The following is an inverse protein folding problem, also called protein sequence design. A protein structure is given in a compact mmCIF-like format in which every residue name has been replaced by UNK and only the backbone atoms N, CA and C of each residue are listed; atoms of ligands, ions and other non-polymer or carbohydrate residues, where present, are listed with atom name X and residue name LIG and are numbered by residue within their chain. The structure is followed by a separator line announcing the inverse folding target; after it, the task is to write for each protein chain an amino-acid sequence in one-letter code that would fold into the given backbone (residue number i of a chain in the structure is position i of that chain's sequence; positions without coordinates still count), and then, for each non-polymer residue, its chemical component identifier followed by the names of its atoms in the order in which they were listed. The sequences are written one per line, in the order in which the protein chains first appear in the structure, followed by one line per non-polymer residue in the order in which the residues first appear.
data_IF_318713089951
#
_entry.id   IF_318713089951
#
_cell.length_a   1.000
_cell.length_b   1.000
_cell.length_c   1.000
_cell.angle_alpha   90.00
_cell.angle_beta   90.00
_cell.angle_gamma   90.00
#
_symmetry.space_group_name_H-M   'P 1'
#
loop_
_entity.id
_entity.type
_entity.pdbx_description
1 polymer ?
#
# COMPACT_ATOMS: atom_id res chain seq x y z
N UNK A 1 28.38 -10.67 70.13
CA UNK A 1 28.20 -9.23 69.30
C UNK A 1 28.73 -8.67 68.52
N UNK A 2 29.97 -8.63 67.38
CA UNK A 2 30.54 -8.33 66.80
C UNK A 2 30.10 -8.75 65.02
N UNK A 3 29.83 -9.78 65.31
CA UNK A 3 29.06 -10.54 63.97
C UNK A 3 27.41 -10.41 63.49
N UNK A 4 27.09 -9.96 64.55
CA UNK A 4 25.32 -9.57 64.14
C UNK A 4 25.48 -8.28 63.59
N UNK A 5 26.42 -7.04 63.77
CA UNK A 5 26.67 -5.88 63.37
C UNK A 5 26.81 -6.40 61.61
N UNK A 6 27.91 -7.11 61.38
CA UNK A 6 28.08 -7.34 59.56
C UNK A 6 27.32 -7.65 59.03
N UNK A 7 25.93 -8.77 59.68
CA UNK A 7 24.73 -9.22 59.01
C UNK A 7 23.79 -8.30 58.83
N UNK A 8 23.40 -7.28 59.97
CA UNK A 8 22.94 -6.08 59.81
C UNK A 8 23.16 -4.95 58.68
N UNK A 9 24.58 -5.03 58.45
CA UNK A 9 25.39 -4.01 57.20
C UNK A 9 25.32 -4.34 55.62
N UNK A 10 25.11 -6.11 55.77
CA UNK A 10 25.22 -6.07 54.54
C UNK A 10 23.50 -6.88 54.25
N UNK A 11 22.52 -6.84 54.92
CA UNK A 11 20.78 -7.16 54.71
C UNK A 11 20.61 -5.38 54.55
N UNK A 12 21.39 -4.28 55.05
CA UNK A 12 20.44 -3.10 54.60
C UNK A 12 21.38 -2.71 53.08
N UNK A 13 22.80 -3.09 53.19
CA UNK A 13 23.48 -3.00 51.57
C UNK A 13 22.91 -3.28 50.54
N UNK A 14 22.09 -4.82 50.71
CA UNK A 14 21.65 -4.79 49.67
C UNK A 14 20.15 -4.70 49.48
N UNK A 15 19.36 -3.86 50.50
CA UNK A 15 18.19 -3.22 50.29
C UNK A 15 18.49 -2.00 49.74
N UNK A 16 19.61 -1.49 49.53
CA UNK A 16 19.77 0.11 49.48
C UNK A 16 20.11 0.39 47.89
N UNK A 17 19.91 -1.09 47.13
CA UNK A 17 20.16 -1.18 45.74
C UNK A 17 18.75 -1.21 44.68
N UNK A 18 18.97 0.35 44.48
CA UNK A 18 17.66 1.13 43.90
C UNK A 18 16.74 -0.30 43.02
N UNK A 19 15.94 -0.55 43.16
CA UNK A 19 15.17 -1.67 42.93
C UNK A 19 13.49 -0.63 41.93
N UNK A 20 14.16 0.91 41.72
CA UNK A 20 13.23 1.69 40.99
C UNK A 20 14.34 2.57 40.08
N UNK A 21 14.41 1.95 39.32
CA UNK A 21 15.13 3.09 38.00
C UNK A 21 14.32 2.76 37.05
N UNK A 22 13.09 3.58 37.04
CA UNK A 22 12.12 3.79 36.05
C UNK A 22 12.81 4.28 34.57
N UNK A 23 12.08 3.09 33.50
CA UNK A 23 13.13 3.46 32.53
C UNK A 23 12.59 4.89 32.13
N UNK A 24 13.71 5.44 31.43
CA UNK A 24 13.58 6.96 30.63
C UNK A 24 12.95 6.85 29.52
N UNK A 25 12.63 8.15 29.29
CA UNK A 25 11.49 8.66 28.20
C UNK A 25 11.94 8.17 26.72
N UNK A 26 13.26 8.01 26.51
CA UNK A 26 14.60 7.62 25.39
C UNK A 26 13.80 5.47 25.44
N UNK A 27 14.53 5.26 26.78
CA UNK A 27 14.26 3.69 26.72
C UNK A 27 12.64 3.17 26.32
N UNK A 28 11.71 4.09 26.62
CA UNK A 28 10.19 3.43 26.64
C UNK A 28 9.98 3.55 25.09
N UNK A 29 10.73 4.97 24.43
CA UNK A 29 10.39 4.94 23.09
C UNK A 29 11.16 3.86 21.92
N UNK A 30 11.82 3.40 22.71
CA UNK A 30 12.77 2.46 21.60
C UNK A 30 12.12 1.12 22.11
N UNK A 31 11.80 0.91 22.92
CA UNK A 31 10.79 -0.87 23.75
C UNK A 31 9.57 -0.28 22.71
N UNK A 32 9.09 0.94 22.14
CA UNK A 32 7.69 1.06 21.71
C UNK A 32 7.79 0.87 20.15
N UNK A 33 9.28 0.80 20.18
CA UNK A 33 9.81 1.52 18.47
C UNK A 33 9.91 -0.50 18.12
N UNK A 34 10.48 -1.11 19.02
CA UNK A 34 10.49 -2.56 18.86
C UNK A 34 9.46 -3.48 19.13
N UNK A 35 8.58 -2.78 19.86
CA UNK A 35 7.36 -3.86 19.67
C UNK A 35 6.20 -3.14 18.14
N UNK A 36 6.39 -2.28 17.28
CA UNK A 36 5.66 -1.92 16.07
C UNK A 36 5.10 -0.53 16.17
N UNK A 37 5.32 0.24 16.86
CA UNK A 37 4.54 1.49 17.67
C UNK A 37 5.42 2.40 15.76
N UNK A 38 4.40 3.05 15.29
CA UNK A 38 4.65 3.50 14.01
C UNK A 38 5.24 4.86 14.18
N UNK A 39 4.74 5.48 15.29
CA UNK A 39 5.14 6.79 15.79
C UNK A 39 6.39 6.93 16.12
N UNK A 40 6.81 6.03 17.10
CA UNK A 40 8.19 5.79 18.07
C UNK A 40 9.05 5.34 16.84
N UNK A 41 8.56 4.60 16.08
CA UNK A 41 9.93 4.18 15.25
C UNK A 41 10.13 4.98 14.11
N UNK A 42 9.41 6.23 13.68
CA UNK A 42 9.56 7.76 12.90
C UNK A 42 10.70 8.38 13.90
N UNK A 43 10.02 8.29 15.35
CA UNK A 43 10.81 9.43 16.16
C UNK A 43 12.76 8.56 16.23
N UNK A 44 12.86 7.34 16.37
CA UNK A 44 13.85 6.61 16.16
C UNK A 44 14.67 7.14 14.87
N UNK A 45 13.82 7.01 13.76
CA UNK A 45 14.29 7.34 12.92
C UNK A 45 14.74 8.75 12.55
N UNK A 46 14.27 9.67 12.84
CA UNK A 46 14.65 10.91 13.38
C UNK A 46 15.97 11.29 13.89
N UNK A 47 16.03 10.91 15.08
CA UNK A 47 17.01 10.46 15.98
C UNK A 47 18.78 10.16 14.86
N UNK A 48 18.21 9.32 14.72
CA UNK A 48 19.83 8.81 13.63
C UNK A 48 19.58 9.79 12.39
N UNK A 49 18.60 10.70 11.31
CA UNK A 49 18.67 11.27 10.70
C UNK A 49 19.98 12.88 11.69
N UNK A 50 19.02 13.05 12.87
CA UNK A 50 19.43 14.23 13.37
C UNK A 50 21.76 13.50 13.22
N UNK A 51 21.66 12.59 13.95
CA UNK A 51 23.32 11.94 13.85
C UNK A 51 23.58 11.86 12.33
N UNK A 52 23.07 12.67 11.34
CA UNK A 52 23.42 11.89 10.21
C UNK A 52 23.69 10.76 9.42
N UNK A 53 23.01 9.66 10.32
CA UNK A 53 23.12 8.39 10.31
C UNK A 53 21.84 7.61 9.32
N UNK A 54 21.97 8.08 7.93
CA UNK A 54 20.64 8.79 6.94
C UNK A 54 20.53 6.82 6.48
N UNK A 55 21.38 6.45 6.68
CA UNK A 55 21.20 4.74 6.31
C UNK A 55 20.42 3.81 7.23
N UNK A 56 20.53 4.41 8.63
CA UNK A 56 19.91 3.37 9.98
C UNK A 56 18.39 4.22 10.13
N UNK A 57 18.60 5.35 9.67
CA UNK A 57 17.27 6.31 9.81
C UNK A 57 16.39 5.80 8.59
N UNK A 58 16.61 5.97 7.42
CA UNK A 58 15.77 4.89 6.10
C UNK A 58 15.18 3.50 6.52
N UNK A 59 15.89 2.72 7.61
CA UNK A 59 15.27 1.88 8.03
C UNK A 59 14.41 1.95 8.78
N UNK A 60 14.61 2.78 9.84
CA UNK A 60 13.15 2.72 10.89
C UNK A 60 12.02 4.30 9.95
N UNK A 61 12.66 4.49 9.54
CA UNK A 61 10.95 5.12 8.05
C UNK A 61 10.56 4.00 7.54
N UNK A 62 11.11 2.91 7.02
CA UNK A 62 10.19 2.27 6.39
C UNK A 62 9.51 1.66 7.04
N UNK A 63 9.71 0.82 8.38
CA UNK A 63 9.25 -0.24 9.27
C UNK A 63 8.02 0.49 9.72
N UNK A 64 8.58 2.10 10.22
CA UNK A 64 7.33 3.03 10.60
C UNK A 64 6.00 3.11 9.47
N UNK A 65 6.83 3.39 7.92
CA UNK A 65 5.58 3.74 7.34
C UNK A 65 5.13 2.34 7.08
N UNK A 66 5.54 0.91 7.09
CA UNK A 66 4.82 -0.62 6.98
C UNK A 66 3.82 -0.46 7.88
N UNK A 67 3.76 0.33 9.11
CA UNK A 67 2.95 0.63 10.11
C UNK A 67 1.93 1.40 10.43
N UNK A 68 2.55 1.85 8.84
CA UNK A 68 1.22 2.69 9.08
C UNK A 68 1.26 4.20 9.27
N UNK A 69 2.85 4.75 9.66
CA UNK A 69 3.22 6.20 9.85
C UNK A 69 3.25 6.91 8.51
N UNK A 70 1.92 7.58 8.62
CA UNK A 70 2.16 8.23 7.31
C UNK A 70 2.99 9.47 7.30
N UNK A 71 3.88 9.99 8.54
CA UNK A 71 5.09 11.05 8.39
C UNK A 71 5.68 10.10 7.80
N UNK A 72 6.42 8.90 8.21
CA UNK A 72 7.62 8.26 7.89
C UNK A 72 7.54 8.07 6.59
N UNK A 73 6.40 8.03 5.74
CA UNK A 73 5.96 7.71 4.17
C UNK A 73 6.17 8.82 3.30
N UNK A 74 5.97 9.70 3.79
CA UNK A 74 5.95 11.24 3.68
C UNK A 74 7.16 11.64 3.53
N UNK A 75 8.22 11.75 4.92
CA UNK A 75 9.62 11.33 4.95
C UNK A 75 10.72 10.73 3.67
N UNK A 76 9.65 9.45 3.43
CA UNK A 76 10.57 8.42 2.57
C UNK A 76 10.23 8.94 1.15
N UNK A 77 9.55 9.70 0.89
CA UNK A 77 8.78 10.21 -0.26
C UNK A 77 9.71 11.13 -0.96
N UNK A 78 9.85 12.37 0.20
CA UNK A 78 10.54 13.53 0.12
C UNK A 78 11.87 13.35 0.45
N UNK A 79 12.46 12.62 0.87
CA UNK A 79 14.54 12.50 0.97
C UNK A 79 14.44 11.55 -0.31
N UNK A 80 13.98 10.54 -0.67
CA UNK A 80 14.74 9.28 -1.73
C UNK A 80 13.26 8.95 -2.95
N UNK A 81 13.13 10.20 -3.46
CA UNK A 81 12.04 9.84 -4.67
C UNK A 81 12.58 9.38 -5.22
N UNK A 82 14.12 8.68 -5.82
CA UNK A 82 13.80 7.50 -6.93
C UNK A 82 13.46 6.17 -6.33
N UNK A 83 12.73 6.02 -4.97
CA UNK A 83 12.36 4.49 -4.87
C UNK A 83 10.67 4.99 -4.20
N UNK A 84 10.12 5.72 -5.32
CA UNK A 84 9.01 6.11 -4.95
C UNK A 84 7.94 4.66 -5.55
N UNK A 85 8.67 3.90 -6.34
CA UNK A 85 7.78 3.30 -6.35
C UNK A 85 7.75 2.08 -5.38
N UNK A 86 8.69 1.95 -4.61
CA UNK A 86 8.65 1.14 -3.47
C UNK A 86 7.82 1.97 -2.36
N UNK A 87 8.00 3.09 -1.74
CA UNK A 87 6.63 3.60 -1.08
C UNK A 87 5.47 4.16 -1.75
N UNK A 88 5.05 4.47 -3.23
CA UNK A 88 3.44 3.79 -3.52
C UNK A 88 3.09 2.43 -3.31
N UNK A 89 4.28 1.31 -3.21
CA UNK A 89 3.70 0.16 -2.89
C UNK A 89 2.90 -0.19 -1.36
N UNK A 90 3.60 0.39 0.13
CA UNK A 90 3.50 0.84 0.81
C UNK A 90 2.27 1.85 1.19
N UNK A 91 2.42 2.59 0.75
CA UNK A 91 0.54 3.07 0.78
C UNK A 91 0.04 2.34 -0.01
N UNK A 92 -0.27 1.92 -1.26
CA UNK A 92 -1.00 0.99 -1.20
C UNK A 92 -1.82 -0.15 -0.78
N UNK A 93 -0.62 -0.57 -0.18
CA UNK A 93 -0.62 -1.56 0.72
C UNK A 93 -2.02 -1.25 2.19
N UNK A 94 -1.56 0.07 2.23
CA UNK A 94 -2.66 0.65 3.38
C UNK A 94 -4.00 1.40 2.89
N UNK A 95 -4.34 0.51 1.76
CA UNK A 95 -5.39 1.50 1.17
C UNK A 95 -5.36 2.61 0.86
N UNK A 96 -4.43 3.60 0.70
CA UNK A 96 -4.34 4.66 -0.53
C UNK A 96 -4.28 4.30 -1.64
N UNK A 97 -5.93 5.09 -2.12
CA UNK A 97 -6.25 4.86 -3.62
C UNK A 97 -5.58 5.84 -4.59
N UNK A 98 -4.76 6.57 -4.15
CA UNK A 98 -4.14 7.64 -4.90
C UNK A 98 -3.00 6.63 -5.47
N UNK A 99 -2.05 5.98 -4.33
CA UNK A 99 -0.89 5.28 -4.12
C UNK A 99 -1.08 4.59 -5.21
N UNK A 100 -2.40 3.27 -5.34
CA UNK A 100 -3.00 2.11 -6.28
C UNK A 100 -3.09 2.78 -7.93
N UNK A 101 -3.61 3.70 -7.80
CA UNK A 101 -3.55 4.81 -8.98
C UNK A 101 -2.08 4.75 -9.64
N UNK A 102 -1.83 5.01 -9.18
CA UNK A 102 0.13 5.88 -9.43
C UNK A 102 0.48 4.38 -9.92
N UNK A 103 0.65 3.40 -8.97
CA UNK A 103 1.37 2.05 -9.40
C UNK A 103 0.42 1.45 -10.66
N UNK A 104 -1.14 1.56 -10.42
CA UNK A 104 -1.41 1.18 -11.87
C UNK A 104 -1.15 1.22 -12.85
N UNK A 105 -0.83 2.91 -12.96
CA UNK A 105 -0.52 3.71 -14.22
C UNK A 105 1.17 3.69 -14.82
N UNK A 106 1.85 4.02 -13.43
CA UNK A 106 3.28 3.07 -13.95
C UNK A 106 3.79 1.93 -14.69
N UNK A 107 2.46 0.35 -13.97
CA UNK A 107 2.47 -0.51 -14.97
C UNK A 107 1.90 -0.79 -15.90
N UNK A 108 1.20 0.24 -16.34
CA UNK A 108 0.68 0.18 -17.51
C UNK A 108 1.92 0.59 -18.94
N UNK A 109 2.92 1.38 -18.68
CA UNK A 109 3.57 1.83 -19.15
C UNK A 109 5.37 0.75 -19.11
N UNK A 110 4.99 -0.49 -18.44
CA UNK A 110 6.02 -1.50 -17.92
C UNK A 110 5.33 -2.55 -18.71
N UNK A 111 6.23 -3.00 -20.28
CA UNK A 111 6.72 -3.79 -21.29
C UNK A 111 6.54 -5.29 -20.80
N UNK A 112 6.86 -5.49 -19.34
CA UNK A 112 7.06 -6.97 -19.03
C UNK A 112 5.96 -7.40 -17.63
N UNK A 113 4.70 -6.54 -17.51
CA UNK A 113 3.55 -6.71 -16.95
C UNK A 113 2.43 -6.93 -18.33
N UNK A 114 1.94 -8.57 -18.23
CA UNK A 114 0.91 -8.83 -19.24
C UNK A 114 -0.19 -8.64 -18.85
N UNK A 115 -1.37 -7.95 -19.81
CA UNK A 115 -3.10 -6.91 -19.55
C UNK A 115 -3.36 -8.33 -18.59
N UNK A 116 -3.75 -9.85 -18.04
CA UNK A 116 -3.99 -10.64 -16.98
C UNK A 116 -3.44 -9.86 -16.13
N UNK A 117 -2.08 -9.80 -16.11
CA UNK A 117 -1.48 -9.72 -14.86
C UNK A 117 -1.81 -8.29 -13.98
N UNK A 118 -1.61 -7.38 -14.86
CA UNK A 118 -2.11 -6.41 -14.43
C UNK A 118 -3.92 -5.56 -14.04
N UNK A 119 -4.69 -6.45 -14.63
CA UNK A 119 -5.96 -6.35 -14.13
C UNK A 119 -6.20 -7.41 -12.84
N UNK A 120 -5.71 -8.56 -13.05
CA UNK A 120 -5.70 -9.34 -11.46
C UNK A 120 -5.59 -8.13 -10.17
N UNK A 121 -4.52 -7.59 -10.45
CA UNK A 121 -3.65 -6.71 -9.58
C UNK A 121 -4.32 -5.66 -9.10
N UNK A 122 -4.69 -5.08 -10.31
CA UNK A 122 -5.50 -2.99 -9.82
C UNK A 122 -6.74 -3.44 -10.35
N UNK A 123 -7.57 -3.96 -11.08
CA UNK A 123 -8.60 -4.52 -11.42
C UNK A 123 -10.00 -4.24 -10.76
N UNK A 124 -9.91 -4.52 -9.45
CA UNK A 124 -10.70 -4.51 -8.22
C UNK A 124 -10.76 -3.10 -7.85
N UNK A 125 -9.74 -2.28 -7.75
CA UNK A 125 -9.41 -1.00 -6.49
C UNK A 125 -10.35 0.05 -7.65
N UNK A 126 -10.84 1.20 -7.36
CA UNK A 126 -11.19 2.38 -7.91
C UNK A 126 -10.31 2.86 -8.69
N UNK A 127 -10.38 2.35 -10.13
CA UNK A 127 -8.76 2.75 -10.78
C UNK A 127 -9.58 4.24 -11.36
N UNK A 128 -8.27 5.44 -10.85
CA UNK A 128 -8.42 6.75 -11.47
C UNK A 128 -8.86 7.16 -12.69
N UNK A 129 -9.24 8.01 -12.81
CA UNK A 129 -10.32 8.66 -14.02
C UNK A 129 -8.74 8.26 -14.99
N UNK A 130 -8.02 8.63 -14.37
CA UNK A 130 -6.72 8.61 -16.01
C UNK A 130 -6.27 7.21 -16.32
N UNK A 131 -6.16 6.49 -15.32
CA UNK A 131 -5.75 4.87 -15.48
C UNK A 131 -7.20 4.45 -16.51
N UNK A 132 -8.32 4.83 -16.14
CA UNK A 132 -9.64 4.19 -16.99
C UNK A 132 -9.28 4.48 -18.34
N UNK A 133 -9.19 6.04 -18.57
CA UNK A 133 -8.84 6.70 -19.40
C UNK A 133 -7.72 6.14 -20.95
N UNK A 134 -6.54 5.73 -19.86
CA UNK A 134 -5.47 4.71 -20.44
C UNK A 134 -5.23 3.54 -20.84
N UNK A 135 -6.29 2.70 -20.04
CA UNK A 135 -7.44 1.49 -20.94
C UNK A 135 -7.85 1.52 -21.51
N UNK A 136 -8.77 2.43 -21.92
CA UNK A 136 -9.58 2.62 -22.83
C UNK A 136 -8.87 3.38 -24.21
N UNK A 137 -7.57 4.05 -24.30
CA UNK A 137 -6.83 4.04 -25.30
C UNK A 137 -5.93 3.00 -25.87
N UNK A 138 -5.36 1.87 -24.70
CA UNK A 138 -4.34 1.12 -25.03
C UNK A 138 -5.23 0.14 -25.67
N UNK A 139 -6.50 -0.08 -25.31
CA UNK A 139 -7.34 -1.31 -25.15
C UNK A 139 -8.62 -1.20 -26.26
N UNK A 140 -8.43 0.08 -27.08
CA UNK A 140 -9.25 0.13 -27.81
C UNK A 140 -10.33 -0.96 -28.44
N UNK A 141 -11.10 -1.41 -28.65
CA UNK A 141 -11.76 -2.33 -28.71
C UNK A 141 -12.51 -2.46 -30.22
N UNK A 142 -11.29 -3.19 -30.99
CA UNK A 142 -11.22 -3.62 -32.32
C UNK A 142 -11.69 -5.11 -31.99
N UNK A 143 -12.92 -5.44 -31.35
CA UNK A 143 -13.01 -6.78 -30.72
C UNK A 143 -14.11 -6.78 -31.79
N UNK A 144 -14.05 -7.31 -33.32
CA UNK A 144 -14.89 -7.54 -34.13
C UNK A 144 -14.73 -9.16 -33.73
N UNK A 145 -15.54 -9.48 -32.96
CA UNK A 145 -15.90 -11.12 -32.15
C UNK A 145 -16.94 -11.65 -33.15
N UNK A 146 -16.86 -12.45 -34.02
CA UNK A 146 -17.90 -13.43 -34.66
C UNK A 146 -18.47 -14.45 -33.69
N UNK A 147 -19.50 -14.13 -33.40
CA UNK A 147 -19.92 -15.38 -32.39
C UNK A 147 -20.60 -16.53 -33.06
N UNK A 148 -20.40 -17.23 -33.69
CA UNK A 148 -21.67 -18.58 -34.49
C UNK A 148 -22.51 -19.15 -34.23
N UNK A 149 -23.59 -18.41 -34.47
CA UNK A 149 -24.81 -18.77 -33.66
C UNK A 149 -25.78 -20.39 -34.60
N UNK A 150 -25.73 -21.52 -33.84
CA UNK A 150 -26.34 -22.57 -33.72
C UNK A 150 -27.75 -22.53 -33.64
N UNK A 151 -29.01 -22.57 -34.77
CA UNK A 151 -29.98 -22.31 -34.64
C UNK A 151 -30.86 -23.89 -35.64
N UNK A 152 -31.90 -23.94 -34.29
CA UNK A 152 -32.71 -25.48 -35.03
C UNK A 152 -33.14 -24.71 -36.32
N UNK A 153 -33.67 -24.04 -36.92
CA UNK A 153 -33.90 -23.60 -38.36
C UNK A 153 -33.67 -22.39 -38.34
N UNK A 154 -34.27 -21.80 -39.85
CA UNK A 154 -33.63 -20.63 -40.66
C UNK A 154 -34.71 -19.47 -39.63
N UNK A 155 -36.03 -20.21 -39.38
CA UNK A 155 -37.27 -19.05 -38.78
C UNK A 155 -36.29 -18.65 -37.22
N UNK A 156 -35.74 -19.78 -36.67
CA UNK A 156 -35.28 -19.23 -35.09
C UNK A 156 -34.46 -18.18 -35.66
N UNK A 157 -33.12 -18.33 -36.58
CA UNK A 157 -32.16 -17.68 -36.97
C UNK A 157 -32.65 -16.04 -37.30
N UNK A 158 -33.84 -16.23 -37.77
CA UNK A 158 -34.12 -14.61 -38.42
C UNK A 158 -34.12 -13.45 -37.00
N UNK A 159 -35.42 -14.45 -36.08
CA UNK A 159 -35.84 -13.98 -35.07
C UNK A 159 -34.89 -13.68 -34.03
N UNK A 160 -33.91 -14.20 -33.97
CA UNK A 160 -32.80 -14.41 -32.90
C UNK A 160 -32.12 -12.38 -34.07
N UNK A 161 -31.52 -12.79 -35.39
CA UNK A 161 -31.30 -11.41 -35.47
C UNK A 161 -31.48 -10.35 -35.45
N UNK A 162 -33.15 -9.96 -35.83
CA UNK A 162 -34.16 -8.93 -35.62
C UNK A 162 -33.73 -8.27 -33.89
N UNK A 163 -34.09 -9.73 -33.01
CA UNK A 163 -33.92 -9.57 -31.73
C UNK A 163 -32.26 -8.58 -31.71
N UNK A 164 -31.02 -9.03 -32.31
CA UNK A 164 -30.29 -8.30 -32.33
C UNK A 164 -29.71 -7.23 -32.57
N UNK A 165 -30.88 -6.85 -34.24
CA UNK A 165 -30.56 -5.27 -34.44
C UNK A 165 -31.70 -4.82 -33.66
N UNK A 166 -32.63 -5.00 -32.97
CA UNK A 166 -33.77 -3.92 -32.31
C UNK A 166 -32.52 -3.66 -30.68
N UNK A 167 -32.13 -4.77 -30.35
CA UNK A 167 -30.93 -3.93 -29.00
C UNK A 167 -29.93 -3.22 -29.48
N UNK A 168 -29.67 -3.32 -30.48
CA UNK A 168 -28.52 -2.65 -31.17
C UNK A 168 -29.13 -0.87 -31.48
N UNK A 169 -30.06 -1.04 -32.27
CA UNK A 169 -30.76 0.71 -31.99
C UNK A 169 -31.26 1.22 -30.76
N UNK A 170 -31.55 0.15 -29.88
CA UNK A 170 -31.79 0.79 -28.24
C UNK A 170 -30.43 1.52 -27.96
N UNK A 171 -29.43 0.75 -28.17
CA UNK A 171 -28.02 1.43 -27.26
C UNK A 171 -27.97 2.47 -28.25
N UNK A 172 -27.62 2.67 -29.78
CA UNK A 172 -27.45 3.82 -30.31
C UNK A 172 -28.11 5.34 -29.83
N UNK A 173 -30.04 5.34 -29.51
CA UNK A 173 -30.74 6.15 -29.37
C UNK A 173 -29.88 6.35 -27.89
N UNK A 174 -29.73 5.64 -26.65
CA UNK A 174 -29.19 6.19 -25.72
C UNK A 174 -27.80 7.22 -25.37
N UNK A 175 -27.18 6.67 -27.04
CA UNK A 175 -25.99 7.52 -27.15
C UNK A 175 -26.02 8.75 -27.47
N UNK A 176 -26.95 8.91 -28.14
CA UNK A 176 -27.46 10.70 -28.70
C UNK A 176 -28.03 11.49 -28.07
N UNK A 177 -28.55 11.01 -26.63
CA UNK A 177 -29.32 11.78 -25.57
C UNK A 177 -28.24 12.43 -24.17
N UNK A 178 -27.08 12.39 -24.47
CA UNK A 178 -26.07 12.54 -23.50
C UNK A 178 -25.49 14.05 -23.92
#
# INVERSE_FOLDING_TARGET
MKTLCILLGVALGVTLISKDSQPTSTQLRWAAALNGDANAQFEVGEVYQQQQRVSAALIWWQRAAQNGSKKALERLQSKFPQHSKRWLNIAAEQGDEHATAQLAELALNDPTISWPDWYSRFGQSELSGGASALIASKNAPSCTRVVPVVARSNASKARYVALLEAISGIQNESSAGQ
#
